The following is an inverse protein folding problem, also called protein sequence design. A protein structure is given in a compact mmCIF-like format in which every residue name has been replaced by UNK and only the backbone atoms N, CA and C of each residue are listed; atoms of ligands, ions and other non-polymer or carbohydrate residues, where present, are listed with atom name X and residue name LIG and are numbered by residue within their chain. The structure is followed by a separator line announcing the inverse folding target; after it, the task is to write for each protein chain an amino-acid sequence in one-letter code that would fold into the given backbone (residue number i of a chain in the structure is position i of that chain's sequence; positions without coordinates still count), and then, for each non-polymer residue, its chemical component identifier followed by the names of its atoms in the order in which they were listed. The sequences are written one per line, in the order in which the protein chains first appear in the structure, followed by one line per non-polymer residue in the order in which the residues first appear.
data_IF_626447921585
#
_entry.id   IF_626447921585
#
_cell.length_a   1.000
_cell.length_b   1.000
_cell.length_c   1.000
_cell.angle_alpha   90.00
_cell.angle_beta   90.00
_cell.angle_gamma   90.00
#
_symmetry.space_group_name_H-M   'P 1'
#
loop_
_entity.id
_entity.type
_entity.pdbx_description
1 polymer ?
#
# COMPACT_ATOMS: atom_id res chain seq x y z
N UNK A 1 29.09 9.63 -19.13
CA UNK A 1 29.84 10.23 -20.17
C UNK A 1 30.84 9.51 -20.99
N UNK A 2 31.61 8.75 -20.38
CA UNK A 2 32.82 8.38 -21.08
C UNK A 2 32.68 6.72 -21.99
N UNK A 3 31.57 6.09 -21.09
CA UNK A 3 31.30 4.97 -21.61
C UNK A 3 30.60 4.98 -22.59
N UNK A 4 29.40 6.00 -23.25
CA UNK A 4 28.67 5.78 -24.24
C UNK A 4 29.19 6.20 -25.78
N UNK A 5 30.26 6.75 -25.46
CA UNK A 5 31.23 7.72 -26.58
C UNK A 5 31.95 6.58 -27.19
N UNK A 6 32.78 5.95 -26.13
CA UNK A 6 33.32 4.83 -25.63
C UNK A 6 32.69 3.67 -26.86
N UNK A 7 31.62 3.24 -26.21
CA UNK A 7 30.87 2.25 -26.84
C UNK A 7 30.49 2.41 -28.33
N UNK A 8 30.37 3.59 -28.98
CA UNK A 8 30.10 3.94 -30.30
C UNK A 8 31.60 3.82 -31.26
N UNK A 9 32.05 4.47 -31.04
CA UNK A 9 33.83 4.01 -31.18
C UNK A 9 34.50 2.96 -31.04
N UNK A 10 33.65 2.07 -30.25
CA UNK A 10 34.57 0.32 -29.94
C UNK A 10 33.54 -0.49 -31.08
N UNK A 11 32.13 0.12 -31.57
CA UNK A 11 31.44 -0.76 -32.63
C UNK A 11 31.73 -0.45 -33.68
N UNK A 12 32.31 0.70 -34.25
CA UNK A 12 33.24 1.63 -35.22
C UNK A 12 34.35 0.80 -35.49
N UNK A 13 35.21 0.60 -34.15
CA UNK A 13 36.56 0.08 -34.36
C UNK A 13 36.35 -2.02 -34.74
N UNK A 14 35.19 -1.73 -34.22
CA UNK A 14 34.91 -3.65 -34.29
C UNK A 14 34.34 -4.00 -35.85
N UNK A 15 34.02 -2.79 -36.48
CA UNK A 15 33.52 -2.76 -37.97
C UNK A 15 34.23 -2.43 -38.69
N UNK A 16 36.14 -2.31 -38.61
CA UNK A 16 37.06 -2.02 -39.26
C UNK A 16 37.47 -3.57 -39.39
N UNK A 17 37.40 -4.25 -38.17
CA UNK A 17 38.20 -5.52 -37.89
C UNK A 17 37.78 -6.65 -38.41
N UNK A 18 36.84 -6.64 -39.13
CA UNK A 18 36.50 -8.03 -40.11
C UNK A 18 37.45 -8.14 -41.52
N UNK A 19 38.42 -9.17 -41.11
CA UNK A 19 39.12 -9.53 -42.45
C UNK A 19 38.61 -10.36 -43.51
N UNK A 20 38.93 -10.20 -44.69
CA UNK A 20 38.68 -10.63 -45.73
C UNK A 20 38.41 -12.44 -45.69
N UNK A 21 37.22 -13.07 -45.70
CA UNK A 21 37.31 -14.45 -46.04
C UNK A 21 36.84 -14.64 -47.24
N UNK A 22 37.93 -14.44 -48.05
CA UNK A 22 38.27 -15.13 -49.89
C UNK A 22 38.77 -16.62 -49.79
N UNK A 23 37.92 -17.42 -49.49
CA UNK A 23 38.81 -18.86 -50.33
C UNK A 23 37.46 -19.63 -51.11
N UNK A 24 36.96 -19.09 -52.29
CA UNK A 24 36.49 -19.87 -52.98
C UNK A 24 37.20 -21.32 -53.43
N UNK A 25 36.33 -22.49 -53.54
CA UNK A 25 36.29 -23.91 -53.99
C UNK A 25 35.16 -23.77 -55.06
N UNK A 26 35.90 -23.88 -55.81
CA UNK A 26 35.67 -24.83 -57.59
C UNK A 26 33.93 -24.21 -58.03
N UNK A 27 33.83 -23.72 -58.90
CA UNK A 27 32.84 -23.70 -60.09
C UNK A 27 32.41 -25.04 -60.28
N UNK A 28 30.94 -25.36 -60.45
CA UNK A 28 30.55 -25.38 -61.68
C UNK A 28 28.74 -24.64 -62.01
N UNK A 29 28.66 -24.46 -63.04
CA UNK A 29 27.49 -23.82 -63.59
C UNK A 29 27.02 -22.68 -63.67
N UNK A 30 27.47 -21.47 -64.06
CA UNK A 30 26.10 -20.67 -65.31
C UNK A 30 25.48 -19.81 -64.39
N UNK A 31 25.46 -19.08 -63.07
CA UNK A 31 24.79 -18.05 -62.88
C UNK A 31 25.60 -16.53 -62.46
N UNK A 32 25.52 -15.72 -63.55
CA UNK A 32 26.80 -14.73 -63.20
C UNK A 32 26.06 -13.72 -61.99
N UNK A 33 26.54 -14.22 -61.03
CA UNK A 33 26.44 -12.81 -59.87
C UNK A 33 27.14 -11.72 -59.78
N UNK A 34 26.26 -10.82 -60.16
CA UNK A 34 27.41 -8.98 -60.46
C UNK A 34 27.60 -8.97 -59.27
N UNK A 35 29.42 -8.86 -59.00
CA UNK A 35 29.99 -8.70 -58.19
C UNK A 35 29.31 -6.82 -57.92
N UNK A 36 28.87 -6.45 -57.31
CA UNK A 36 28.45 -5.39 -56.37
C UNK A 36 29.51 -4.88 -55.90
N UNK A 37 30.82 -4.04 -56.61
CA UNK A 37 32.16 -3.37 -56.52
C UNK A 37 31.12 -1.83 -55.70
N UNK A 38 31.22 -2.04 -54.02
CA UNK A 38 31.23 -0.87 -53.17
C UNK A 38 32.49 -0.09 -53.58
N UNK A 39 31.72 1.14 -54.55
CA UNK A 39 32.83 1.80 -54.44
C UNK A 39 33.02 2.68 -53.08
N UNK A 40 34.40 2.48 -52.67
CA UNK A 40 34.77 2.71 -51.68
C UNK A 40 34.91 3.97 -51.07
N UNK A 41 34.88 5.08 -52.07
CA UNK A 41 34.83 6.51 -52.07
C UNK A 41 33.58 7.17 -51.65
N UNK A 42 32.97 6.52 -52.55
CA UNK A 42 31.32 7.60 -52.56
C UNK A 42 30.45 6.77 -51.44
N UNK A 43 30.62 5.82 -50.98
CA UNK A 43 29.79 5.20 -49.39
C UNK A 43 30.58 5.72 -48.27
N UNK A 44 32.00 6.14 -48.42
CA UNK A 44 32.75 6.36 -47.02
C UNK A 44 32.27 8.10 -46.89
N UNK A 45 32.07 9.23 -48.16
CA UNK A 45 31.24 10.24 -47.94
C UNK A 45 29.70 10.14 -47.35
N UNK A 46 29.31 9.44 -47.76
CA UNK A 46 27.55 8.91 -47.46
C UNK A 46 27.67 8.73 -45.46
N UNK A 47 28.05 7.78 -45.92
CA UNK A 47 28.90 7.61 -44.02
C UNK A 47 28.90 8.71 -43.31
N UNK A 48 30.52 9.14 -43.69
CA UNK A 48 30.96 10.42 -42.73
C UNK A 48 29.63 11.22 -42.38
N UNK A 49 29.01 11.57 -43.97
CA UNK A 49 27.69 12.71 -43.46
C UNK A 49 26.27 12.25 -42.76
N UNK A 50 26.22 11.00 -42.72
CA UNK A 50 25.29 10.65 -41.64
C UNK A 50 25.87 10.68 -39.96
N UNK A 51 27.22 10.15 -40.03
CA UNK A 51 28.02 9.86 -38.57
C UNK A 51 28.00 11.70 -38.37
N UNK A 52 28.21 12.44 -38.93
CA UNK A 52 28.20 14.03 -38.42
C UNK A 52 26.84 14.64 -37.89
N UNK A 53 25.86 13.99 -38.68
CA UNK A 53 24.45 14.24 -38.39
C UNK A 53 23.75 13.56 -37.16
N UNK A 54 24.39 12.70 -36.92
CA UNK A 54 24.07 12.21 -35.82
C UNK A 54 24.83 12.17 -34.67
N UNK A 55 25.77 12.69 -34.71
CA UNK A 55 27.04 13.82 -34.10
C UNK A 55 26.05 14.82 -33.64
N UNK A 56 25.75 15.46 -35.07
CA UNK A 56 25.14 17.00 -33.96
C UNK A 56 23.63 16.74 -33.28
N UNK A 57 22.84 16.15 -34.34
CA UNK A 57 21.76 15.99 -33.52
C UNK A 57 21.62 15.02 -31.82
N UNK A 58 22.93 14.77 -31.67
CA UNK A 58 23.40 14.14 -30.14
C UNK A 58 23.49 15.32 -29.21
N UNK A 59 24.32 15.86 -30.07
CA UNK A 59 25.00 17.29 -29.11
C UNK A 59 24.24 18.28 -29.04
N UNK A 60 22.49 18.46 -29.90
CA UNK A 60 21.49 19.45 -29.46
C UNK A 60 20.80 18.66 -28.67
N UNK A 61 20.41 16.98 -28.95
CA UNK A 61 19.46 16.24 -27.52
C UNK A 61 20.11 16.53 -26.34
N UNK A 62 21.54 16.04 -26.27
CA UNK A 62 22.25 16.65 -24.37
C UNK A 62 21.97 18.04 -23.88
N UNK A 63 22.01 18.63 -24.76
CA UNK A 63 21.94 20.16 -24.44
C UNK A 63 20.93 20.06 -24.22
N UNK A 64 19.45 19.56 -24.53
CA UNK A 64 18.43 19.85 -23.65
C UNK A 64 18.14 19.10 -22.90
N UNK A 65 18.82 17.95 -22.49
CA UNK A 65 18.84 17.07 -21.36
C UNK A 65 19.38 17.83 -20.21
N UNK A 66 20.30 18.46 -20.45
CA UNK A 66 20.85 19.12 -19.30
C UNK A 66 20.44 20.52 -18.48
N UNK A 67 18.95 20.51 -19.75
CA UNK A 67 18.53 21.87 -19.20
C UNK A 67 17.49 21.14 -18.11
N UNK A 68 16.49 20.13 -18.64
CA UNK A 68 15.63 19.44 -18.06
C UNK A 68 16.24 18.93 -16.56
N UNK A 69 17.56 18.13 -16.93
CA UNK A 69 18.08 17.81 -15.30
C UNK A 69 18.29 18.83 -14.58
N UNK A 70 18.45 20.05 -14.99
CA UNK A 70 18.70 21.43 -13.95
C UNK A 70 17.62 21.37 -13.27
N UNK A 71 16.02 21.94 -14.23
CA UNK A 71 15.27 22.07 -13.87
C UNK A 71 14.37 20.86 -12.44
N UNK A 72 14.70 19.67 -12.82
CA UNK A 72 14.91 18.23 -12.23
C UNK A 72 15.03 18.55 -11.01
N UNK A 73 16.43 19.10 -10.84
CA UNK A 73 17.32 19.37 -9.75
C UNK A 73 16.51 20.04 -8.59
N UNK A 74 16.05 21.32 -9.18
CA UNK A 74 15.50 22.32 -8.71
C UNK A 74 14.54 22.50 -7.96
N UNK A 75 13.67 21.49 -8.63
CA UNK A 75 11.75 21.14 -8.31
C UNK A 75 12.37 20.17 -7.16
N UNK A 76 13.48 19.00 -7.16
CA UNK A 76 13.90 17.98 -5.93
C UNK A 76 14.02 18.94 -4.61
N UNK A 77 15.17 20.19 -4.73
CA UNK A 77 14.97 21.11 -3.98
C UNK A 77 14.15 21.95 -3.22
N UNK A 78 13.08 22.35 -3.99
CA UNK A 78 11.85 22.63 -3.61
C UNK A 78 10.93 22.42 -3.04
N UNK A 79 10.71 21.05 -3.70
CA UNK A 79 10.35 19.89 -2.81
C UNK A 79 10.38 19.55 -1.34
N UNK A 80 11.73 19.17 -1.78
CA UNK A 80 13.34 19.01 -0.09
C UNK A 80 12.23 19.99 1.09
N UNK A 81 12.90 21.50 0.80
CA UNK A 81 12.12 22.40 1.42
C UNK A 81 10.63 22.69 1.88
N UNK A 82 9.73 22.10 0.83
CA UNK A 82 8.04 21.94 1.06
C UNK A 82 8.10 20.72 2.13
N UNK A 83 8.65 19.74 2.04
CA UNK A 83 8.84 18.92 3.20
C UNK A 83 9.16 18.93 4.31
N UNK A 84 10.31 19.89 4.36
CA UNK A 84 10.84 20.06 5.50
C UNK A 84 9.83 21.16 6.29
N UNK A 85 9.68 22.01 5.56
CA UNK A 85 8.39 22.83 6.06
C UNK A 85 6.99 22.12 7.01
N UNK A 86 6.83 21.35 6.29
CA UNK A 86 5.40 20.47 6.42
C UNK A 86 5.94 19.10 7.59
N UNK A 87 6.99 18.80 7.81
CA UNK A 87 7.24 18.26 8.71
C UNK A 87 8.01 18.87 10.59
N UNK A 88 8.03 19.82 10.31
CA UNK A 88 7.75 21.07 11.38
C UNK A 88 6.43 21.53 11.47
N UNK A 89 5.56 21.43 10.64
CA UNK A 89 3.80 21.64 10.83
C UNK A 89 3.57 20.72 11.67
N UNK A 90 4.40 19.21 11.47
CA UNK A 90 3.87 18.05 12.08
C UNK A 90 4.02 17.89 13.40
N UNK A 91 5.55 18.33 13.21
CA UNK A 91 6.15 18.14 14.98
C UNK A 91 5.37 19.43 15.39
N UNK A 92 4.82 20.77 15.54
CA UNK A 92 4.01 21.42 15.90
C UNK A 92 2.90 20.57 16.44
N UNK A 93 1.95 20.15 15.68
CA UNK A 93 0.43 19.44 15.66
C UNK A 93 1.11 18.21 16.17
N UNK A 94 1.83 17.38 16.74
CA UNK A 94 2.46 16.52 17.72
C UNK A 94 2.34 16.67 19.11
N UNK A 95 3.16 17.95 19.06
CA UNK A 95 3.40 18.97 20.30
C UNK A 95 1.71 19.07 20.66
N UNK A 96 1.11 19.92 19.92
CA UNK A 96 -0.01 20.26 20.51
C UNK A 96 -0.85 18.87 21.08
N UNK A 97 -0.97 17.66 20.37
CA UNK A 97 -1.39 16.76 20.42
C UNK A 97 -0.93 15.87 22.06
N UNK A 98 0.42 16.05 22.52
CA UNK A 98 0.79 15.99 23.84
C UNK A 98 0.40 16.53 24.78
N UNK A 99 -0.17 18.23 24.65
CA UNK A 99 -0.74 19.20 25.30
C UNK A 99 -2.10 18.59 25.41
N UNK A 100 -2.53 18.56 24.29
CA UNK A 100 -3.59 17.79 24.25
C UNK A 100 -3.98 16.92 25.55
N UNK A 101 -3.61 16.08 25.24
CA UNK A 101 -3.39 14.49 26.17
C UNK A 101 -2.92 14.77 27.25
N UNK A 102 -2.36 16.17 27.77
CA UNK A 102 -1.64 16.47 29.41
C UNK A 102 -3.25 17.15 29.55
N UNK A 103 -4.17 17.98 28.95
CA UNK A 103 -5.34 18.51 29.42
C UNK A 103 -6.03 17.25 29.27
N UNK A 104 -6.17 16.66 28.30
CA UNK A 104 -7.35 15.24 28.44
C UNK A 104 -6.90 14.36 29.69
N UNK A 105 -5.82 14.89 30.51
CA UNK A 105 -5.50 13.83 31.85
C UNK A 105 -5.92 14.62 32.62
N UNK A 106 -6.01 15.85 32.69
CA UNK A 106 -6.89 16.52 33.82
C UNK A 106 -8.14 16.39 34.11
N UNK A 107 -8.83 16.16 32.77
CA UNK A 107 -10.75 16.09 32.38
C UNK A 107 -10.47 15.09 31.22
N UNK A 108 -10.46 14.13 31.79
CA UNK A 108 -11.73 13.70 30.98
C UNK A 108 -13.08 13.89 31.12
N UNK A 109 -13.70 14.16 29.63
CA UNK A 109 -14.84 14.40 30.63
C UNK A 109 -15.36 12.94 31.08
N UNK A 110 -15.64 12.82 31.82
CA UNK A 110 -16.38 11.22 32.48
C UNK A 110 -17.72 11.88 31.84
N UNK A 111 -18.30 11.81 30.68
CA UNK A 111 -19.31 11.71 29.95
C UNK A 111 -18.98 10.12 29.65
N UNK A 112 -19.09 9.48 30.71
CA UNK A 112 -19.79 8.14 30.62
C UNK A 112 -21.05 8.85 29.69
N UNK A 113 -21.51 8.54 28.62
CA UNK A 113 -22.48 9.05 28.03
C UNK A 113 -23.60 7.60 29.41
N UNK A 114 -24.09 8.97 29.98
CA UNK A 114 -24.66 9.05 31.63
C UNK A 114 -25.59 7.62 32.09
N UNK A 115 -25.77 6.62 30.43
CA UNK A 115 -26.19 5.34 30.89
C UNK A 115 -25.55 4.38 29.96
N UNK A 116 -24.63 4.57 29.22
CA UNK A 116 -23.96 3.40 28.29
C UNK A 116 -22.59 2.14 28.99
N UNK A 117 -23.01 1.10 29.09
CA UNK A 117 -22.90 0.30 29.38
C UNK A 117 -21.87 -0.61 28.78
N UNK A 118 -20.76 -1.47 28.94
CA UNK A 118 -19.95 -2.10 27.84
C UNK A 118 -19.53 -3.59 28.68
N UNK A 119 -20.28 -4.82 27.79
CA UNK A 119 -19.80 -6.01 28.59
C UNK A 119 -19.66 -7.14 27.15
N UNK A 120 -18.83 -8.12 27.94
CA UNK A 120 -18.07 -9.11 26.85
C UNK A 120 -18.25 -10.61 27.42
N UNK A 121 -18.83 -11.10 26.55
CA UNK A 121 -18.80 -12.85 27.50
C UNK A 121 -17.77 -13.27 25.67
N UNK A 122 -16.91 -14.05 26.96
CA UNK A 122 -16.07 -15.28 25.97
C UNK A 122 -16.85 -16.69 24.95
N UNK A 123 -16.27 -16.72 23.78
CA UNK A 123 -17.08 -17.94 23.33
C UNK A 123 -17.24 -19.29 23.82
N UNK A 124 -18.68 -19.63 24.10
CA UNK A 124 -18.91 -21.04 24.86
C UNK A 124 -19.63 -20.59 25.95
N UNK A 125 -19.27 -19.15 26.74
CA UNK A 125 -19.80 -18.74 27.95
C UNK A 125 -21.91 -17.96 28.01
N UNK A 126 -21.69 -17.75 29.34
CA UNK A 126 -23.67 -17.07 29.12
C UNK A 126 -23.10 -15.76 30.30
N UNK A 127 -23.88 -14.90 29.59
CA UNK A 127 -23.88 -14.07 31.24
C UNK A 127 -25.54 -13.60 30.87
N UNK A 128 -25.54 -12.99 32.33
CA UNK A 128 -27.06 -12.14 32.62
C UNK A 128 -26.67 -10.99 32.63
N UNK A 129 -27.21 -9.84 31.78
CA UNK A 129 -27.74 -8.56 31.52
C UNK A 129 -28.53 -8.44 32.38
N UNK A 130 -28.57 -7.14 33.43
CA UNK A 130 -30.18 -6.04 33.93
C UNK A 130 -29.21 -4.97 34.36
N UNK A 131 -30.81 -4.43 33.80
CA UNK A 131 -30.75 -2.91 34.36
C UNK A 131 -31.94 -2.58 35.84
N UNK A 132 -31.71 -1.39 36.83
CA UNK A 132 -32.51 -1.55 37.82
C UNK A 132 -33.91 -1.26 37.10
N UNK A 133 -34.42 -1.52 38.45
CA UNK A 133 -36.08 -1.76 38.55
C UNK A 133 -36.23 -0.51 38.08
N UNK A 134 -37.68 -0.66 36.95
CA UNK A 134 -38.18 0.16 36.52
C UNK A 134 -37.37 0.75 35.02
N UNK A 135 -36.63 0.37 34.90
CA UNK A 135 -35.50 0.85 33.91
C UNK A 135 -35.72 -0.33 32.71
N UNK A 136 -35.49 -0.28 31.84
CA UNK A 136 -35.73 -1.03 30.27
C UNK A 136 -33.86 -1.12 29.35
N UNK A 137 -33.62 -2.11 29.30
CA UNK A 137 -32.43 -1.71 28.42
C UNK A 137 -32.30 -1.25 26.81
N UNK A 138 -31.54 -0.91 26.25
CA UNK A 138 -31.57 -0.31 24.95
C UNK A 138 -30.30 -0.63 24.33
N UNK A 139 -30.05 -1.76 23.80
CA UNK A 139 -28.62 -2.06 22.78
C UNK A 139 -28.28 -1.34 21.91
N UNK A 140 -27.07 -0.62 22.07
CA UNK A 140 -26.87 0.20 21.20
C UNK A 140 -25.75 -0.59 19.86
N UNK A 141 -24.72 -1.44 20.06
CA UNK A 141 -24.14 -2.00 19.45
C UNK A 141 -23.66 -3.71 20.04
N UNK A 142 -23.72 -4.28 19.36
CA UNK A 142 -23.25 -5.93 19.57
C UNK A 142 -22.21 -6.53 18.18
N UNK A 143 -21.67 -7.08 18.88
CA UNK A 143 -20.21 -7.66 17.69
C UNK A 143 -20.19 -9.40 18.31
N UNK A 144 -20.26 -10.57 17.89
CA UNK A 144 -19.61 -11.46 18.13
C UNK A 144 -18.48 -11.83 16.66
N UNK A 145 -17.41 -12.24 17.47
CA UNK A 145 -16.30 -12.67 16.72
C UNK A 145 -14.89 -12.11 17.45
N UNK A 146 -13.95 -11.58 17.07
CA UNK A 146 -12.58 -11.03 17.61
C UNK A 146 -11.94 -9.80 16.45
N UNK A 147 -11.71 -8.80 17.59
CA UNK A 147 -10.97 -7.77 17.33
C UNK A 147 -9.68 -7.24 17.91
N UNK A 148 -9.50 -8.19 18.46
CA UNK A 148 -7.92 -7.47 18.85
C UNK A 148 -7.34 -8.95 19.94
N UNK A 149 -5.71 -9.07 20.53
CA UNK A 149 -5.94 -10.04 21.13
C UNK A 149 -5.56 -10.26 22.58
N UNK A 150 -6.08 -9.37 23.25
CA UNK A 150 -6.76 -9.27 24.76
C UNK A 150 -7.32 -9.16 25.81
N UNK A 151 -8.38 -9.30 24.95
CA UNK A 151 -9.60 -9.68 25.19
C UNK A 151 -10.08 -11.28 24.97
N UNK A 152 -10.84 -12.17 26.13
CA UNK A 152 -10.86 -13.81 26.50
C UNK A 152 -9.44 -13.90 25.79
N UNK A 153 -8.39 -14.52 27.03
CA UNK A 153 -7.33 -15.22 26.68
C UNK A 153 -7.28 -16.72 27.03
N UNK A 154 -6.41 -17.42 26.52
CA UNK A 154 -6.29 -18.66 26.30
C UNK A 154 -7.21 -19.46 25.32
N UNK A 155 -7.59 -18.93 24.39
CA UNK A 155 -7.95 -19.87 22.78
C UNK A 155 -6.99 -19.29 21.22
N UNK A 156 -6.81 -19.88 20.67
CA UNK A 156 -6.11 -19.58 19.46
C UNK A 156 -7.14 -18.46 18.18
N UNK A 157 -5.78 -17.80 18.17
CA UNK A 157 -6.48 -16.45 17.22
C UNK A 157 -5.72 -16.54 16.18
N UNK A 158 -6.05 -16.73 15.04
CA UNK A 158 -5.75 -16.98 13.60
C UNK A 158 -6.46 -15.58 13.12
N UNK A 159 -6.98 -14.48 13.53
CA UNK A 159 -7.25 -13.38 12.97
C UNK A 159 -7.91 -12.57 14.18
N UNK A 160 -7.71 -10.92 14.05
CA UNK A 160 -8.31 -10.25 14.78
C UNK A 160 -9.56 -9.64 13.59
N UNK A 161 -9.62 -9.72 12.31
CA UNK A 161 -10.53 -9.19 11.79
C UNK A 161 -11.81 -10.27 11.79
N UNK A 162 -12.39 -10.79 12.82
CA UNK A 162 -13.38 -11.18 12.63
C UNK A 162 -14.72 -10.46 13.24
N UNK A 163 -16.24 -10.90 12.51
CA UNK A 163 -17.22 -10.42 13.43
C UNK A 163 -18.57 -10.64 12.44
N UNK A 164 -19.37 -11.49 13.38
CA UNK A 164 -20.36 -11.85 12.62
C UNK A 164 -21.78 -10.61 12.89
N UNK A 165 -22.28 -11.03 10.99
CA UNK A 165 -22.98 -9.79 10.69
C UNK A 165 -24.18 -9.30 11.50
N UNK A 166 -24.84 -10.40 11.71
CA UNK A 166 -26.06 -10.77 12.39
C UNK A 166 -26.23 -10.28 14.01
N UNK A 167 -25.07 -9.89 14.41
CA UNK A 167 -24.73 -10.01 15.77
C UNK A 167 -25.68 -8.78 16.15
N UNK A 168 -26.00 -7.69 16.13
CA UNK A 168 -26.47 -6.76 17.14
C UNK A 168 -28.17 -6.91 16.36
N UNK A 169 -28.61 -7.96 15.49
CA UNK A 169 -29.92 -8.04 14.98
C UNK A 169 -30.47 -9.10 16.66
N UNK A 170 -29.55 -9.85 16.30
CA UNK A 170 -29.85 -11.20 17.46
C UNK A 170 -29.87 -10.61 18.78
N UNK A 171 -28.75 -9.57 19.13
CA UNK A 171 -29.05 -9.30 20.88
C UNK A 171 -29.99 -8.08 20.93
N UNK A 172 -30.59 -7.32 20.08
CA UNK A 172 -31.66 -6.15 20.05
C UNK A 172 -33.15 -7.82 20.36
N UNK A 173 -33.30 -8.46 19.57
CA UNK A 173 -34.62 -9.51 19.67
C UNK A 173 -34.17 -10.12 21.05
N UNK A 174 -33.44 -10.54 21.41
CA UNK A 174 -33.05 -11.58 22.66
C UNK A 174 -33.18 -10.22 24.14
N UNK A 175 -32.73 -9.06 24.06
CA UNK A 175 -32.62 -8.01 24.90
C UNK A 175 -33.08 -6.40 25.07
N UNK A 176 -33.54 -6.08 23.57
CA UNK A 176 -33.93 -5.12 23.68
C UNK A 176 -35.38 -5.03 24.48
N UNK A 177 -35.38 -3.97 24.98
CA UNK A 177 -37.14 -3.27 25.62
C UNK A 177 -36.72 -4.16 27.22
N UNK A 178 -35.59 -4.94 27.17
CA UNK A 178 -36.21 -6.05 28.63
C UNK A 178 -35.55 -5.27 29.99
N UNK A 179 -36.01 -5.71 30.80
CA UNK A 179 -34.95 -4.99 32.17
C UNK A 179 -34.03 -6.21 32.89
N UNK A 180 -34.32 -7.23 31.97
CA UNK A 180 -33.10 -8.05 32.11
C UNK A 180 -33.00 -9.21 30.88
N UNK A 181 -31.61 -9.89 30.64
CA UNK A 181 -31.94 -11.04 29.60
C UNK A 181 -30.54 -12.27 29.51
N UNK A 182 -30.64 -13.03 29.67
CA UNK A 182 -29.42 -13.72 28.97
C UNK A 182 -29.26 -14.02 27.82
N UNK A 183 -27.26 -13.85 27.91
CA UNK A 183 -26.54 -13.85 26.58
C UNK A 183 -25.84 -15.00 26.52
N UNK A 184 -26.02 -16.08 25.38
CA UNK A 184 -24.71 -17.15 25.21
C UNK A 184 -23.84 -16.46 23.73
N UNK A 185 -22.35 -16.53 24.35
CA UNK A 185 -21.51 -16.27 23.27
C UNK A 185 -21.15 -17.49 22.14
N UNK A 186 -22.22 -18.13 21.32
CA UNK A 186 -22.15 -19.42 21.07
C UNK A 186 -22.08 -19.38 18.66
N UNK A 187 -21.42 -20.18 18.49
CA UNK A 187 -21.78 -20.15 17.22
C UNK A 187 -22.90 -20.90 16.31
N UNK A 188 -24.14 -21.55 17.34
CA UNK A 188 -24.77 -22.25 17.05
C UNK A 188 -26.29 -20.77 17.35
N UNK A 189 -25.85 -19.45 18.09
CA UNK A 189 -26.72 -18.57 18.20
C UNK A 189 -26.38 -17.44 17.15
N UNK A 190 -24.65 -17.31 16.95
CA UNK A 190 -24.47 -16.11 15.70
C UNK A 190 -23.71 -16.48 14.86
N UNK A 191 -23.98 -18.16 14.38
CA UNK A 191 -22.82 -18.26 13.46
C UNK A 191 -21.16 -18.35 13.81
N UNK A 192 -20.16 -19.22 12.55
CA UNK A 192 -19.04 -19.17 13.08
C UNK A 192 -18.22 -18.08 11.83
N UNK A 193 -18.04 -17.09 12.25
CA UNK A 193 -17.13 -16.16 11.39
C UNK A 193 -15.83 -16.43 11.08
N UNK A 194 -15.47 -16.44 12.01
CA UNK A 194 -14.02 -16.83 11.96
C UNK A 194 -13.27 -18.53 12.22
N UNK A 195 -13.83 -19.50 11.70
CA UNK A 195 -13.33 -21.13 12.00
C UNK A 195 -11.87 -21.00 12.92
N UNK A 196 -11.67 -21.57 13.67
CA UNK A 196 -10.09 -21.91 14.27
C UNK A 196 -9.30 -20.36 15.08
N UNK A 197 -10.68 -19.71 15.13
CA UNK A 197 -10.38 -18.33 16.10
C UNK A 197 -11.31 -18.14 17.31
N UNK A 198 -10.92 -18.08 18.46
CA UNK A 198 -11.60 -18.37 19.79
C UNK A 198 -12.24 -17.01 19.84
N UNK A 199 -13.65 -16.55 19.68
CA UNK A 199 -14.37 -15.14 19.69
C UNK A 199 -15.21 -14.91 21.12
N UNK A 200 -15.78 -13.89 21.18
CA UNK A 200 -16.21 -13.02 21.97
C UNK A 200 -16.95 -12.39 21.84
N UNK A 201 -18.25 -12.24 22.52
CA UNK A 201 -19.48 -11.73 22.41
C UNK A 201 -19.10 -10.16 22.78
N UNK A 202 -19.24 -9.11 22.23
CA UNK A 202 -19.02 -7.23 23.07
C UNK A 202 -20.30 -6.79 23.02
N UNK A 203 -20.81 -6.15 24.15
CA UNK A 203 -22.19 -5.83 24.07
C UNK A 203 -22.60 -4.15 24.35
N UNK A 204 -22.72 -3.20 23.60
CA UNK A 204 -22.81 -2.22 24.67
C UNK A 204 -24.41 -1.43 24.61
N UNK A 205 -24.90 -1.39 25.92
CA UNK A 205 -26.24 -1.32 25.81
C UNK A 205 -26.46 0.16 26.87
N UNK A 206 -27.62 0.70 27.14
CA UNK A 206 -28.22 1.39 27.92
C UNK A 206 -29.06 1.34 28.84
N UNK A 207 -29.21 1.58 30.21
CA UNK A 207 -30.63 1.49 31.14
C UNK A 207 -31.30 2.98 30.98
N UNK A 208 -32.59 2.58 30.96
CA UNK A 208 -33.97 3.89 30.87
C UNK A 208 -34.57 3.94 31.23
N UNK A 209 -35.36 4.63 31.97
CA UNK A 209 -37.07 4.52 32.21
C UNK A 209 -38.22 3.99 31.41
#
# INVERSE_FOLDING_TARGET
MLKATCTVLALLLLAIQLPELSSAKKARNGIKVKNFRLNSKKNLGRVLSIVSAVDLTLRFTHGRIGVIESSVKHLKRVNKNMMNRLKKMDKKVDNIMRIMRKVMKGDKPRIKPHNLSSFTICEGRAAKLACKAGQKMKIVQARYGRSNKRTCKGGPIRTTKCKATKSLAIVRKYCHGKASCVLRANNSVFGDPCFGTYKYLAVKYRCSK
#
